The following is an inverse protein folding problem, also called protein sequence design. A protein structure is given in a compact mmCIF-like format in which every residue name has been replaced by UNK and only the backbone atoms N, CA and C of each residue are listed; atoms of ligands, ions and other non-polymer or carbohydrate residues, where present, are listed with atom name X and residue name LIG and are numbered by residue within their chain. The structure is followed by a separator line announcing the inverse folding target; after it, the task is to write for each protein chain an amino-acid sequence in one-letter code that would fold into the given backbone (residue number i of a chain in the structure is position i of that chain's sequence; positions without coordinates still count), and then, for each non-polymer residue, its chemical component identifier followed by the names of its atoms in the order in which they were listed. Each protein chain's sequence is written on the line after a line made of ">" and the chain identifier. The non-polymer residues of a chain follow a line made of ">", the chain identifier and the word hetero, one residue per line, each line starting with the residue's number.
data_IF_700427181774
#
_entry.id   IF_700427181774
#
_cell.length_a   1.000
_cell.length_b   1.000
_cell.length_c   1.000
_cell.angle_alpha   90.00
_cell.angle_beta   90.00
_cell.angle_gamma   90.00
#
_symmetry.space_group_name_H-M   'P 1'
#
loop_
_entity.id
_entity.type
_entity.pdbx_description
1 polymer ?
#
# COMPACT_ATOMS: atom_id res chain seq x y z
N UNK A 1 28.41 -41.81 -23.96
CA UNK A 1 28.23 -40.65 -23.06
C UNK A 1 27.72 -39.42 -22.97
N UNK A 2 26.34 -39.57 -22.41
CA UNK A 2 25.29 -38.52 -22.93
C UNK A 2 25.59 -37.68 -21.90
N UNK A 3 26.45 -35.57 -22.36
CA UNK A 3 26.93 -34.76 -21.91
C UNK A 3 24.91 -33.88 -21.48
N UNK A 4 24.23 -34.03 -19.90
CA UNK A 4 23.18 -33.58 -19.96
C UNK A 4 23.80 -31.74 -19.45
N UNK A 5 23.39 -30.81 -20.41
CA UNK A 5 23.87 -29.93 -20.56
C UNK A 5 22.64 -29.15 -19.88
N UNK A 6 22.27 -29.15 -18.36
CA UNK A 6 21.61 -28.45 -17.29
C UNK A 6 21.32 -26.95 -17.67
N UNK A 7 20.68 -26.07 -18.73
CA UNK A 7 20.54 -25.27 -18.99
C UNK A 7 19.32 -24.41 -17.51
N UNK A 8 20.19 -23.87 -16.26
CA UNK A 8 19.07 -23.14 -15.12
C UNK A 8 18.99 -22.09 -16.71
N UNK A 9 17.80 -21.71 -16.64
CA UNK A 9 17.19 -20.09 -17.02
C UNK A 9 16.80 -19.56 -15.79
N UNK A 10 17.65 -18.71 -15.23
CA UNK A 10 17.28 -17.96 -14.21
C UNK A 10 16.33 -16.58 -14.75
N UNK A 11 15.27 -16.77 -14.90
CA UNK A 11 14.15 -15.69 -15.54
C UNK A 11 14.50 -14.66 -14.20
N UNK A 12 15.76 -13.57 -14.46
CA UNK A 12 15.09 -12.18 -13.75
C UNK A 12 13.80 -11.63 -14.03
N UNK A 13 13.38 -11.81 -12.70
CA UNK A 13 11.93 -11.46 -12.88
C UNK A 13 12.13 -9.81 -11.61
N UNK A 14 12.53 -8.89 -11.88
CA UNK A 14 13.24 -7.47 -11.39
C UNK A 14 12.39 -7.15 -10.58
N UNK A 15 12.06 -7.81 -9.43
CA UNK A 15 10.92 -7.03 -7.92
C UNK A 15 11.54 -6.33 -7.95
N UNK A 16 11.00 -5.19 -8.58
CA UNK A 16 11.36 -3.45 -7.78
C UNK A 16 11.11 -3.24 -6.21
N UNK A 17 12.01 -3.97 -5.14
CA UNK A 17 11.45 -3.83 -4.21
C UNK A 17 11.29 -2.61 -3.70
N UNK A 18 10.42 -2.57 -2.66
CA UNK A 18 10.23 -1.37 -1.58
C UNK A 18 11.08 -2.04 -0.28
N UNK A 19 12.20 -1.27 0.09
CA UNK A 19 12.91 -1.30 1.20
C UNK A 19 11.22 -0.61 2.26
N UNK A 20 11.77 -1.19 3.30
CA UNK A 20 11.02 -0.31 4.36
C UNK A 20 11.20 1.21 4.11
N UNK A 21 9.90 2.25 4.14
CA UNK A 21 9.98 3.65 3.76
C UNK A 21 8.93 4.23 4.43
N UNK A 22 8.94 5.55 4.33
CA UNK A 22 7.89 6.47 5.02
C UNK A 22 7.00 6.82 3.70
N UNK A 23 5.94 7.30 4.30
CA UNK A 23 4.63 7.23 3.08
C UNK A 23 3.76 8.46 4.38
N UNK A 24 3.40 9.08 3.24
CA UNK A 24 1.83 9.86 3.53
C UNK A 24 0.61 8.87 3.32
N UNK A 25 -0.68 9.93 4.16
CA UNK A 25 -2.08 9.16 3.69
C UNK A 25 -2.92 10.40 3.42
N UNK A 26 -4.12 9.88 2.66
CA UNK A 26 -5.24 10.79 2.68
C UNK A 26 -6.06 9.90 2.76
N UNK A 27 -7.84 10.32 3.24
CA UNK A 27 -8.68 9.39 3.40
C UNK A 27 -9.82 10.51 2.25
N UNK A 28 -10.38 9.78 1.52
CA UNK A 28 -12.28 9.98 0.79
C UNK A 28 -13.33 9.37 1.30
N UNK A 29 -13.98 10.22 1.76
CA UNK A 29 -15.48 9.73 1.87
C UNK A 29 -16.32 10.82 0.88
N UNK A 30 -17.61 9.78 0.79
CA UNK A 30 -18.59 10.16 -0.32
C UNK A 30 -18.01 10.88 -1.63
N UNK A 31 -17.06 10.48 -1.73
CA UNK A 31 -15.94 11.02 -2.97
C UNK A 31 -15.29 12.38 -2.89
N UNK A 32 -15.44 12.88 -2.04
CA UNK A 32 -14.20 14.01 -1.35
C UNK A 32 -12.89 13.31 -0.80
N UNK A 33 -11.77 13.72 -1.44
CA UNK A 33 -10.59 13.70 -0.58
C UNK A 33 -10.37 14.67 0.42
N UNK A 34 -9.60 14.07 1.72
CA UNK A 34 -9.32 15.46 3.09
C UNK A 34 -8.26 16.22 2.14
N UNK A 35 -8.68 17.57 2.19
CA UNK A 35 -7.20 18.42 1.73
C UNK A 35 -5.68 18.65 2.19
N UNK A 36 -5.69 17.86 3.53
CA UNK A 36 -4.04 17.28 4.04
C UNK A 36 -3.88 16.00 3.97
N UNK A 37 -2.99 15.63 3.99
CA UNK A 37 -1.95 14.29 3.42
C UNK A 37 -1.14 14.92 5.16
N UNK A 38 -1.36 13.18 5.56
CA UNK A 38 -0.80 13.10 7.23
C UNK A 38 0.20 12.08 6.79
N UNK A 39 1.42 12.02 7.39
CA UNK A 39 2.58 11.48 7.53
C UNK A 39 2.44 10.77 8.53
N UNK A 40 2.37 8.94 7.81
CA UNK A 40 2.10 8.16 8.47
C UNK A 40 3.58 7.87 9.89
N UNK A 41 4.58 8.76 9.61
CA UNK A 41 5.88 8.38 10.39
C UNK A 41 5.56 9.79 11.33
N UNK A 42 4.45 10.19 12.53
CA UNK A 42 4.25 11.42 13.17
C UNK A 42 5.63 11.24 14.31
N UNK A 43 6.92 11.93 14.22
CA UNK A 43 7.47 11.54 15.22
C UNK A 43 7.49 12.87 16.36
N UNK A 44 6.28 14.24 15.80
CA UNK A 44 6.67 14.83 16.53
C UNK A 44 5.90 15.81 18.24
N UNK A 45 5.60 13.95 18.35
CA UNK A 45 4.75 14.29 19.82
C UNK A 45 5.67 13.02 20.86
N UNK A 46 6.45 12.64 20.30
CA UNK A 46 7.95 12.25 21.58
C UNK A 46 7.49 10.73 21.78
N UNK A 47 6.53 10.46 20.85
CA UNK A 47 6.66 8.61 21.53
C UNK A 47 6.79 7.58 20.77
N UNK A 48 8.13 8.23 19.53
CA UNK A 48 8.88 7.66 18.79
C UNK A 48 8.06 6.41 18.03
N UNK A 49 6.32 6.72 18.36
CA UNK A 49 5.93 5.44 17.18
C UNK A 49 5.24 6.24 16.34
N UNK A 50 5.37 5.38 15.00
CA UNK A 50 4.84 5.70 13.74
C UNK A 50 4.24 4.98 13.12
N UNK A 51 4.03 5.03 11.46
CA UNK A 51 3.32 4.28 10.95
C UNK A 51 4.79 3.77 9.52
N UNK A 52 5.11 2.56 8.95
CA UNK A 52 6.11 2.57 8.05
C UNK A 52 5.37 1.80 7.15
N UNK A 53 6.20 1.18 6.05
CA UNK A 53 5.20 0.90 4.35
C UNK A 53 6.64 -0.13 4.50
N UNK A 54 6.30 -1.64 3.78
CA UNK A 54 7.51 -2.44 3.58
C UNK A 54 6.48 -3.52 2.28
N UNK A 55 7.36 -3.92 1.52
CA UNK A 55 7.56 -4.80 0.10
C UNK A 55 8.07 -4.74 -1.26
N UNK A 56 6.61 -4.38 -1.84
CA UNK A 56 7.12 -3.67 -3.49
C UNK A 56 5.80 -3.11 -3.80
N UNK A 57 6.38 -2.42 -4.85
CA UNK A 57 5.38 -1.51 -5.97
C UNK A 57 4.22 -1.88 -6.06
N UNK A 58 3.96 -3.62 -6.06
CA UNK A 58 2.74 -4.32 -6.69
C UNK A 58 1.67 -5.24 -5.27
N UNK A 59 2.49 -5.14 -3.92
CA UNK A 59 2.28 -5.96 -2.86
C UNK A 59 3.33 -4.95 -1.51
N UNK A 60 2.76 -4.78 -0.68
CA UNK A 60 3.20 -4.14 0.47
C UNK A 60 2.31 -4.16 1.55
N UNK A 61 2.83 -4.33 2.64
CA UNK A 61 2.26 -4.09 4.32
C UNK A 61 2.51 -2.50 4.97
N UNK A 62 1.61 -2.27 5.70
CA UNK A 62 1.59 -0.94 6.61
C UNK A 62 1.87 -1.27 7.70
N UNK A 63 2.65 -1.11 8.80
CA UNK A 63 2.64 -1.77 10.13
C UNK A 63 3.63 -0.56 11.27
N UNK A 64 2.93 -0.77 12.47
CA UNK A 64 3.39 0.25 13.45
C UNK A 64 4.98 0.14 13.03
N UNK A 65 5.41 1.39 13.66
CA UNK A 65 7.03 0.90 13.41
C UNK A 65 7.38 1.82 14.77
N UNK A 66 8.52 1.77 15.90
CA UNK A 66 8.85 1.69 17.22
C UNK A 66 10.58 2.62 16.60
N UNK A 67 10.65 3.59 17.19
CA UNK A 67 12.14 4.12 16.58
C UNK A 67 12.93 3.44 18.16
N UNK A 68 12.16 2.88 18.68
CA UNK A 68 13.22 2.27 20.37
C UNK A 68 13.14 0.73 19.87
N UNK A 69 12.02 -0.02 19.54
CA UNK A 69 11.81 -1.68 19.83
C UNK A 69 11.96 -1.99 18.12
N UNK A 70 11.77 -1.13 17.10
CA UNK A 70 11.96 -1.27 15.69
C UNK A 70 10.22 -1.60 15.37
N UNK A 71 9.79 -2.28 14.03
CA UNK A 71 8.41 -2.72 14.02
C UNK A 71 8.33 -4.46 13.17
N UNK A 72 7.59 -5.13 13.30
CA UNK A 72 7.38 -5.99 12.54
C UNK A 72 6.32 -6.01 11.76
N UNK A 73 6.83 -5.96 9.87
CA UNK A 73 5.87 -6.73 9.11
C UNK A 73 5.24 -7.36 9.15
N UNK A 74 5.31 -8.44 10.16
CA UNK A 74 3.94 -9.24 10.33
C UNK A 74 2.97 -8.94 10.60
N UNK A 75 3.39 -7.56 12.32
CA UNK A 75 1.97 -7.34 12.60
C UNK A 75 1.59 -6.05 11.85
N UNK A 76 1.05 -5.92 10.70
CA UNK A 76 0.74 -4.93 9.81
C UNK A 76 -0.72 -4.95 10.40
N UNK A 77 -0.99 -3.58 10.06
CA UNK A 77 -2.49 -2.76 9.84
C UNK A 77 -3.16 -3.01 8.34
N UNK A 78 -2.75 -3.02 7.43
CA UNK A 78 -2.75 -3.38 6.29
C UNK A 78 -2.36 -4.18 5.50
N UNK A 79 -2.28 -4.60 4.51
CA UNK A 79 -1.61 -5.23 3.74
C UNK A 79 -2.57 -5.31 2.26
N UNK A 80 -2.05 -4.57 0.92
CA UNK A 80 -2.20 -4.39 -0.35
C UNK A 80 -1.77 -4.79 -1.26
N UNK A 81 -2.40 -5.16 -2.05
CA UNK A 81 -1.99 -6.20 -3.39
C UNK A 81 -2.63 -5.34 -5.00
N UNK A 82 -1.83 -4.91 -5.60
CA UNK A 82 -2.25 -4.53 -7.06
C UNK A 82 -2.48 -5.88 -7.64
N UNK A 83 -3.19 -6.22 -8.36
CA UNK A 83 -2.79 -7.54 -9.40
C UNK A 83 -2.77 -6.79 -10.85
N UNK A 84 -1.50 -7.68 -11.31
CA UNK A 84 -0.95 -7.47 -12.72
C UNK A 84 -0.83 -6.03 -13.08
N UNK A 85 -0.11 -5.37 -11.68
CA UNK A 85 0.77 -4.32 -12.05
C UNK A 85 2.12 -4.30 -13.17
N UNK A 86 1.96 -3.57 -13.84
CA UNK A 86 3.21 -3.36 -14.70
C UNK A 86 4.04 -2.04 -15.09
N UNK A 87 4.87 -2.45 -14.42
CA UNK A 87 5.77 -1.37 -14.23
C UNK A 87 7.20 -1.40 -14.93
N UNK A 88 7.06 -2.13 -16.18
CA UNK A 88 7.62 -2.23 -17.35
C UNK A 88 7.55 -1.59 -18.70
N UNK A 89 6.87 -0.24 -18.18
CA UNK A 89 5.65 0.42 -19.60
C UNK A 89 6.96 1.21 -19.95
N UNK A 90 6.77 1.30 -21.53
CA UNK A 90 7.82 2.21 -22.14
C UNK A 90 7.43 3.95 -21.60
N UNK A 91 8.94 4.36 -22.04
CA UNK A 91 9.66 5.81 -21.43
C UNK A 91 8.46 6.69 -22.34
N UNK A 92 8.13 6.36 -23.47
CA UNK A 92 7.27 7.21 -24.43
C UNK A 92 5.52 7.30 -23.76
N UNK A 93 5.19 6.11 -23.25
CA UNK A 93 3.75 5.58 -23.00
C UNK A 93 3.95 6.49 -21.54
N UNK A 94 4.80 6.12 -20.03
CA UNK A 94 5.12 6.97 -18.79
C UNK A 94 4.99 8.65 -19.16
N UNK A 95 5.51 9.07 -20.60
CA UNK A 95 5.57 10.60 -21.05
C UNK A 95 4.47 11.21 -21.01
N UNK A 96 3.55 10.33 -21.95
CA UNK A 96 2.25 10.54 -22.38
C UNK A 96 0.90 10.56 -21.40
N UNK A 97 1.03 10.03 -20.38
CA UNK A 97 0.26 9.34 -19.48
C UNK A 97 0.19 10.62 -18.69
N UNK A 98 1.64 10.90 -18.50
CA UNK A 98 2.32 12.22 -17.48
C UNK A 98 1.27 13.47 -17.58
N UNK A 99 1.65 13.95 -19.41
CA UNK A 99 1.43 15.14 -19.96
C UNK A 99 0.03 15.36 -19.72
N UNK A 100 -1.19 13.89 -19.98
CA UNK A 100 -2.44 13.54 -20.24
C UNK A 100 -3.22 13.65 -18.61
N UNK A 101 -2.23 13.56 -17.32
CA UNK A 101 -2.86 13.26 -15.58
C UNK A 101 -4.13 11.92 -16.37
N UNK A 102 -3.27 10.92 -17.26
CA UNK A 102 -4.04 9.56 -17.15
C UNK A 102 -3.39 8.17 -16.37
N UNK A 103 -4.00 8.46 -15.17
CA UNK A 103 -3.68 7.28 -14.02
C UNK A 103 -4.21 6.05 -14.72
N UNK A 104 -3.35 4.99 -13.92
CA UNK A 104 -2.99 3.54 -14.48
C UNK A 104 -4.33 3.02 -13.23
N UNK A 105 -4.94 2.55 -14.09
CA UNK A 105 -6.12 1.51 -13.41
C UNK A 105 -5.97 -0.23 -13.20
N UNK A 106 -6.05 -0.67 -11.90
CA UNK A 106 -5.72 -2.02 -11.76
C UNK A 106 -6.90 -2.45 -10.61
N UNK A 107 -7.49 -3.57 -10.96
CA UNK A 107 -8.12 -4.13 -9.28
C UNK A 107 -6.69 -4.71 -8.46
N UNK A 108 -7.44 -4.84 -7.36
CA UNK A 108 -6.50 -5.35 -6.30
C UNK A 108 -7.23 -6.05 -5.16
N UNK A 109 -6.55 -5.95 -3.82
CA UNK A 109 -7.22 -6.63 -2.62
C UNK A 109 -6.43 -5.54 -1.05
N UNK A 110 -7.41 -5.24 -0.73
CA UNK A 110 -6.83 -4.79 0.90
C UNK A 110 -6.96 -5.69 1.95
N UNK A 111 -6.25 -6.30 2.74
CA UNK A 111 -6.61 -7.05 4.02
C UNK A 111 -6.16 -6.47 4.96
N UNK A 112 -6.86 -5.98 6.12
CA UNK A 112 -6.94 -5.53 6.92
C UNK A 112 -7.46 -5.93 8.81
N UNK A 113 -7.96 -5.51 9.77
CA UNK A 113 -8.14 -5.91 10.98
C UNK A 113 -9.78 -5.27 11.48
N UNK A 114 -10.10 -5.93 11.87
CA UNK A 114 -11.83 -4.83 12.17
C UNK A 114 -11.61 -5.61 13.60
N UNK A 115 -12.00 -4.76 14.59
CA UNK A 115 -12.18 -5.03 16.03
C UNK A 115 -13.81 -4.52 16.23
N UNK A 116 -14.16 -4.60 17.20
CA UNK A 116 -15.30 -3.79 17.96
C UNK A 116 -15.57 -2.30 18.07
N UNK A 117 -14.17 -1.86 17.45
CA UNK A 117 -14.59 -0.22 17.48
C UNK A 117 -14.32 0.24 15.67
N UNK A 118 -13.89 -0.79 15.09
CA UNK A 118 -13.32 -0.75 13.18
C UNK A 118 -14.44 -1.86 12.87
N UNK A 119 -15.58 -2.00 13.42
CA UNK A 119 -16.13 -3.23 12.48
C UNK A 119 -16.89 -3.32 11.37
N UNK A 120 -16.83 -1.72 10.33
CA UNK A 120 -17.13 -1.40 9.59
C UNK A 120 -15.88 -0.81 8.41
N UNK A 121 -15.57 -1.29 7.09
CA UNK A 121 -14.76 -0.58 6.13
C UNK A 121 -15.03 0.88 6.47
N UNK A 122 -15.49 1.46 7.01
CA UNK A 122 -16.02 3.10 7.14
C UNK A 122 -15.38 3.65 8.32
N UNK A 123 -15.51 2.43 9.17
CA UNK A 123 -14.66 3.33 10.53
C UNK A 123 -13.24 2.77 10.82
N UNK A 124 -12.97 1.59 9.82
CA UNK A 124 -11.72 1.53 10.15
C UNK A 124 -10.89 2.36 8.90
N UNK A 125 -12.02 3.03 8.11
CA UNK A 125 -11.23 4.13 7.66
C UNK A 125 -10.67 5.73 8.07
N UNK A 126 -11.56 5.57 8.89
CA UNK A 126 -11.36 7.19 9.24
C UNK A 126 -11.15 7.07 10.50
N UNK A 127 -10.40 5.97 10.81
CA UNK A 127 -9.20 5.75 12.47
C UNK A 127 -7.89 5.20 11.81
N UNK A 128 -7.80 4.81 10.24
CA UNK A 128 -6.71 4.80 10.01
C UNK A 128 -5.30 5.77 9.92
N UNK A 129 -4.20 5.58 10.24
CA UNK A 129 -3.68 4.40 10.42
C UNK A 129 -3.80 3.64 12.25
N UNK A 130 -4.80 4.51 13.23
CA UNK A 130 -4.99 4.10 14.76
C UNK A 130 -6.00 2.83 14.61
N UNK A 131 -5.61 1.84 13.53
CA UNK A 131 -6.27 0.76 13.27
C UNK A 131 -5.98 -0.67 14.36
N UNK A 132 -6.39 -1.66 14.23
CA UNK A 132 -6.03 -2.89 15.06
C UNK A 132 -5.07 -3.51 14.01
N UNK A 133 -3.84 -4.57 14.85
CA UNK A 133 -3.00 -5.16 14.18
C UNK A 133 -3.55 -6.47 14.09
N UNK A 134 -2.53 -7.25 14.00
CA UNK A 134 -3.03 -8.84 13.98
C UNK A 134 -2.81 -9.45 15.65
N UNK A 135 -2.39 -8.74 16.48
CA UNK A 135 -2.37 -9.24 17.64
C UNK A 135 -3.02 -8.27 18.97
N UNK A 136 -3.95 -7.52 18.39
CA UNK A 136 -5.32 -6.97 18.95
C UNK A 136 -6.33 -8.19 19.79
N UNK A 137 -6.02 -8.20 20.86
CA UNK A 137 -7.08 -9.10 21.38
C UNK A 137 -8.73 -8.72 20.44
N UNK A 138 -9.12 -9.99 20.23
CA UNK A 138 -10.59 -9.81 19.61
C UNK A 138 -10.46 -9.61 18.21
N UNK A 139 -9.66 -9.30 17.29
CA UNK A 139 -9.14 -8.68 16.05
C UNK A 139 -9.72 -9.52 15.15
N UNK A 140 -10.07 -9.00 13.76
CA UNK A 140 -10.58 -10.36 13.07
C UNK A 140 -9.93 -9.89 11.94
N UNK A 141 -9.52 -10.75 10.38
CA UNK A 141 -9.15 -10.33 9.72
C UNK A 141 -9.83 -10.52 8.80
N UNK A 142 -10.06 -9.45 7.87
CA UNK A 142 -10.75 -8.77 6.36
C UNK A 142 -10.12 -8.71 5.50
N UNK A 143 -10.59 -9.35 4.43
CA UNK A 143 -10.23 -9.11 2.85
C UNK A 143 -11.19 -8.52 2.39
N UNK A 144 -10.46 -7.00 1.24
CA UNK A 144 -12.01 -6.59 0.66
C UNK A 144 -11.44 -6.44 -0.91
N UNK A 145 -12.07 -7.10 -2.36
CA UNK A 145 -11.56 -6.68 -3.55
C UNK A 145 -11.48 -5.01 -3.16
N UNK A 146 -10.31 -4.58 -4.20
CA UNK A 146 -10.43 -2.57 -4.37
C UNK A 146 -10.22 -2.80 -6.00
N UNK A 147 -10.70 -1.30 -6.07
CA UNK A 147 -10.25 -0.91 -7.21
C UNK A 147 -8.76 0.13 -7.13
N UNK A 148 -7.55 0.42 -7.52
CA UNK A 148 -6.28 0.92 -7.38
C UNK A 148 -6.26 1.92 -8.27
N UNK A 149 -6.10 3.08 -8.54
CA UNK A 149 -5.84 3.97 -9.42
C UNK A 149 -4.05 4.10 -8.62
N UNK A 150 -3.24 4.37 -9.57
CA UNK A 150 -1.47 4.70 -9.82
C UNK A 150 -1.55 5.61 -10.05
N UNK A 151 -1.31 6.93 -9.79
CA UNK A 151 -0.41 8.38 -10.52
C UNK A 151 0.30 8.35 -11.62
N UNK A 152 0.48 8.84 -12.56
CA UNK A 152 1.74 9.00 -13.43
C UNK A 152 2.85 9.23 -13.09
N UNK A 153 3.79 8.39 -13.59
CA UNK A 153 5.19 8.23 -12.61
C UNK A 153 5.94 8.37 -14.10
N UNK A 154 7.12 8.75 -13.50
CA UNK A 154 8.45 8.13 -13.91
C UNK A 154 9.35 7.60 -14.22
N UNK A 155 9.69 6.90 -12.65
CA UNK A 155 10.43 5.66 -12.13
C UNK A 155 9.46 4.64 -12.09
N UNK A 156 9.15 4.82 -11.07
CA UNK A 156 8.56 4.04 -9.83
C UNK A 156 6.78 4.38 -9.60
N UNK A 157 5.74 3.36 -9.47
CA UNK A 157 4.47 4.22 -8.80
C UNK A 157 5.26 4.89 -7.42
N UNK A 158 4.27 5.84 -7.22
CA UNK A 158 4.82 7.01 -5.95
C UNK A 158 3.37 7.27 -5.15
N UNK A 159 2.17 7.18 -6.09
CA UNK A 159 0.97 7.76 -5.49
C UNK A 159 -0.45 6.95 -5.85
N UNK A 160 -0.57 6.03 -4.88
CA UNK A 160 -1.64 5.09 -5.00
C UNK A 160 -3.45 5.71 -4.12
N UNK A 161 -4.27 5.60 -5.23
CA UNK A 161 -5.68 5.49 -4.43
C UNK A 161 -6.61 4.42 -4.71
N UNK A 162 -6.49 3.74 -3.14
CA UNK A 162 -7.56 2.54 -2.78
C UNK A 162 -8.81 2.96 -2.72
N UNK A 163 -9.54 1.94 -3.72
CA UNK A 163 -11.20 2.37 -3.54
C UNK A 163 -11.68 1.03 -2.45
N UNK A 164 -12.43 1.31 -1.65
CA UNK A 164 -12.60 0.47 -0.64
C UNK A 164 -13.94 -0.55 -0.86
N UNK A 165 -15.28 1.21 -1.41
CA UNK A 165 -16.50 1.07 -1.92
C UNK A 165 -17.35 2.04 -1.62
N UNK A 166 -18.30 2.44 -2.59
CA UNK A 166 -19.46 3.82 -2.17
C UNK A 166 -18.32 5.18 -1.75
N UNK A 167 -17.90 5.03 -2.93
CA UNK A 167 -17.00 6.65 -2.94
C UNK A 167 -15.97 6.65 -1.90
N UNK A 168 -15.71 5.96 -1.20
CA UNK A 168 -14.43 5.84 0.49
C UNK A 168 -13.30 5.49 -0.43
N UNK A 169 -12.19 6.01 -0.29
CA UNK A 169 -10.79 5.39 -0.45
C UNK A 169 -10.08 6.22 0.63
N UNK A 170 -8.64 5.21 0.39
CA UNK A 170 -6.93 5.55 1.17
C UNK A 170 -6.12 5.85 -0.01
N UNK A 171 -5.77 7.26 0.28
CA UNK A 171 -4.65 7.52 -0.20
C UNK A 171 -3.17 7.02 0.12
N UNK A 172 -2.37 6.47 -0.64
CA UNK A 172 -0.60 6.59 0.03
C UNK A 172 -0.17 7.13 -1.00
N UNK A 173 1.14 8.11 -0.53
CA UNK A 173 1.64 8.62 -0.89
C UNK A 173 3.28 7.87 -0.25
N UNK A 174 4.20 7.48 -1.19
CA UNK A 174 5.80 7.47 -1.05
C UNK A 174 6.32 8.57 -0.70
#
# INVERSE_FOLDING_TARGET
>A
MKRVLFIITILFITTTALGQTYFRYGKCFNGYWDDRWEDGMNINYGSGIGYVMKGNYGEFVIYSYSTYSGGRPSDYIAKIKVIGLNTNIDKKEKKRRKKNNEWYEYTGTIEYYSDKFNETKEKWLRHFPYVPDERGEGTIRRVASVRIKIAPYKKNPECYNIWLENGMGLGIQL
#
